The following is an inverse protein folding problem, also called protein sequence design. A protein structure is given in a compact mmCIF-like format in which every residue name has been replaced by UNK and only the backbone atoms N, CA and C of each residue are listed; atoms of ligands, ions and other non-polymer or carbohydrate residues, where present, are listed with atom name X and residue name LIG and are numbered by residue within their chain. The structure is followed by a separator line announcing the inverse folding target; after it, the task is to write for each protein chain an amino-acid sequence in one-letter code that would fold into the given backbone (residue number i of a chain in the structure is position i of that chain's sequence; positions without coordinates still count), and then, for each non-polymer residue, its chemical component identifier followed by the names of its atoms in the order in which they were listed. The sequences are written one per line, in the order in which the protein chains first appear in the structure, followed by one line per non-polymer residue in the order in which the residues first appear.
data_IF_116723667545
#
_entry.id   IF_116723667545
#
_cell.length_a   1.000
_cell.length_b   1.000
_cell.length_c   1.000
_cell.angle_alpha   90.00
_cell.angle_beta   90.00
_cell.angle_gamma   90.00
#
_symmetry.space_group_name_H-M   'P 1'
#
loop_
_entity.id
_entity.type
_entity.pdbx_description
1 polymer ?
#
# COMPACT_ATOMS: atom_id res chain seq x y z
N UNK A 1 30.62 40.97 25.42
CA UNK A 1 29.41 41.21 24.75
C UNK A 1 29.54 40.41 23.41
N UNK A 2 30.17 41.02 22.36
CA UNK A 2 30.37 40.52 20.91
C UNK A 2 30.75 39.76 20.73
N UNK A 3 31.79 38.88 21.49
CA UNK A 3 31.81 37.35 21.06
C UNK A 3 30.73 36.37 21.25
N UNK A 4 30.01 36.79 22.68
CA UNK A 4 28.99 35.51 22.91
C UNK A 4 27.76 35.88 21.70
N UNK A 5 27.60 37.13 21.43
CA UNK A 5 26.89 37.46 20.08
C UNK A 5 26.80 36.69 18.46
N UNK A 6 28.32 37.28 18.72
CA UNK A 6 29.37 36.27 17.48
C UNK A 6 29.10 34.45 17.42
N UNK A 7 29.03 34.25 18.94
CA UNK A 7 28.92 32.89 18.88
C UNK A 7 27.31 31.98 18.88
N UNK A 8 26.41 32.81 19.24
CA UNK A 8 24.73 32.36 19.11
C UNK A 8 24.52 32.33 17.66
N UNK A 9 24.92 33.21 17.02
CA UNK A 9 24.76 33.75 15.47
C UNK A 9 25.36 32.51 14.89
N UNK A 10 26.72 32.00 14.95
CA UNK A 10 27.23 30.58 14.44
C UNK A 10 25.87 29.46 15.01
N UNK A 11 26.18 29.63 16.53
CA UNK A 11 25.33 28.04 16.66
C UNK A 11 23.97 28.12 15.54
N UNK A 12 23.08 29.35 16.00
CA UNK A 12 21.64 29.17 15.28
C UNK A 12 21.64 29.35 14.01
N UNK A 13 23.10 29.73 12.62
CA UNK A 13 23.11 29.47 11.37
C UNK A 13 23.65 28.16 11.30
N UNK A 14 24.48 26.63 12.34
CA UNK A 14 24.54 25.65 11.98
C UNK A 14 23.10 24.88 12.34
N UNK A 15 22.46 25.24 13.36
CA UNK A 15 20.85 24.75 13.33
C UNK A 15 20.20 24.70 12.38
N UNK A 16 20.03 25.77 11.89
CA UNK A 16 19.15 26.16 10.66
C UNK A 16 19.56 25.72 9.38
N UNK A 17 20.90 25.48 9.11
CA UNK A 17 21.43 24.57 8.08
C UNK A 17 20.82 23.45 8.27
N UNK A 18 21.34 22.48 9.42
CA UNK A 18 21.25 21.45 9.20
C UNK A 18 19.74 20.93 9.19
N UNK A 19 18.73 21.94 9.99
CA UNK A 19 17.33 21.65 10.13
C UNK A 19 17.03 21.89 8.12
N UNK A 20 17.63 22.42 7.27
CA UNK A 20 17.49 22.69 6.17
C UNK A 20 17.70 21.60 5.14
N UNK A 21 18.97 21.17 6.08
CA UNK A 21 19.60 20.11 4.96
C UNK A 21 18.77 18.86 5.70
N UNK A 22 18.40 18.25 6.27
CA UNK A 22 17.29 17.54 7.00
C UNK A 22 15.79 17.51 6.19
N UNK A 23 15.41 18.70 6.22
CA UNK A 23 13.90 18.87 5.26
C UNK A 23 14.04 18.68 3.77
N UNK A 24 15.53 19.03 2.91
CA UNK A 24 15.89 18.91 1.84
C UNK A 24 16.21 17.13 1.06
N UNK A 25 16.52 16.71 1.99
CA UNK A 25 16.52 14.89 2.12
C UNK A 25 15.98 14.38 2.01
N UNK A 26 14.34 14.91 2.12
CA UNK A 26 13.15 13.99 1.46
C UNK A 26 12.57 14.43 -0.42
N UNK A 27 13.64 15.21 -0.64
CA UNK A 27 13.32 15.48 -1.86
C UNK A 27 14.92 14.51 -2.66
N UNK A 28 15.91 14.88 -1.84
CA UNK A 28 17.32 14.41 -2.61
C UNK A 28 17.97 13.21 -1.34
N UNK A 29 17.67 12.11 -1.48
CA UNK A 29 17.80 11.22 -0.44
C UNK A 29 19.66 11.03 -0.36
N UNK A 30 20.37 11.12 -1.09
CA UNK A 30 21.95 11.12 -1.12
C UNK A 30 22.10 12.56 0.12
N UNK A 31 21.40 13.60 0.66
CA UNK A 31 21.60 14.47 1.34
C UNK A 31 21.55 13.92 2.96
N UNK A 32 20.86 12.88 3.16
CA UNK A 32 20.61 12.14 3.73
C UNK A 32 21.52 11.78 5.15
N UNK A 33 23.20 11.03 4.42
CA UNK A 33 24.36 10.80 5.01
C UNK A 33 24.77 11.53 5.70
N UNK A 34 24.57 13.19 5.19
CA UNK A 34 25.76 14.55 5.90
C UNK A 34 24.71 15.38 6.92
N UNK A 35 23.91 14.52 7.09
CA UNK A 35 22.76 15.07 7.86
C UNK A 35 23.57 14.85 9.60
N UNK A 36 23.56 15.03 10.69
CA UNK A 36 24.23 15.14 11.79
C UNK A 36 23.07 14.05 12.61
N UNK A 37 23.33 13.01 13.13
CA UNK A 37 22.44 12.22 13.82
C UNK A 37 21.26 12.70 14.55
N UNK A 38 21.76 13.71 15.40
CA UNK A 38 20.97 14.31 16.44
C UNK A 38 19.69 15.28 15.69
N UNK A 39 20.07 15.56 14.52
CA UNK A 39 19.14 16.30 13.39
C UNK A 39 18.33 15.69 12.47
N UNK A 40 18.65 14.82 12.18
CA UNK A 40 17.83 13.50 11.39
C UNK A 40 16.08 13.20 11.81
N UNK A 41 15.28 14.40 11.18
CA UNK A 41 14.35 13.92 11.07
C UNK A 41 13.61 13.44 9.65
N UNK A 42 13.59 13.91 8.97
CA UNK A 42 13.16 13.62 7.40
C UNK A 42 14.45 12.43 6.86
N UNK A 43 15.80 12.83 7.34
CA UNK A 43 16.62 12.01 6.98
C UNK A 43 16.83 10.36 7.17
N UNK A 44 15.84 10.57 8.86
CA UNK A 44 16.31 9.47 9.12
C UNK A 44 15.38 8.01 8.67
N UNK A 45 14.34 8.76 7.95
CA UNK A 45 13.37 7.31 6.92
C UNK A 45 14.19 7.25 5.75
N UNK A 46 14.89 7.99 5.02
CA UNK A 46 15.72 7.83 4.07
C UNK A 46 17.20 6.76 4.23
N UNK A 47 17.66 7.41 5.84
CA UNK A 47 18.87 6.23 5.98
C UNK A 47 17.96 4.75 5.87
N UNK A 48 16.70 5.05 7.37
CA UNK A 48 16.31 3.39 7.36
C UNK A 48 16.03 2.81 6.29
N UNK A 49 15.67 3.46 5.37
CA UNK A 49 15.27 2.62 3.65
C UNK A 49 16.19 2.13 3.12
N UNK A 50 17.53 2.92 2.91
CA UNK A 50 18.56 2.64 2.46
C UNK A 50 19.47 1.34 3.33
N UNK A 51 19.00 1.39 4.63
CA UNK A 51 19.94 0.63 5.72
C UNK A 51 19.33 -1.34 5.69
N UNK A 52 17.66 -0.79 5.63
CA UNK A 52 16.82 -1.81 5.92
C UNK A 52 16.39 -3.44 5.42
N UNK A 53 17.29 -3.29 4.16
CA UNK A 53 17.59 -4.12 3.03
C UNK A 53 18.91 -4.70 2.85
N UNK A 54 19.88 -3.80 3.06
CA UNK A 54 21.31 -4.32 2.66
C UNK A 54 22.36 -3.86 3.99
N UNK A 55 22.04 -3.50 4.77
CA UNK A 55 23.22 -3.20 6.14
C UNK A 55 22.81 -4.93 7.25
N UNK A 56 23.96 -5.04 7.65
CA UNK A 56 23.93 -5.97 8.40
C UNK A 56 22.74 -6.09 9.82
N UNK A 57 21.67 -7.21 10.28
CA UNK A 57 20.60 -7.10 10.32
C UNK A 57 20.57 -6.43 11.52
N UNK A 58 21.48 -6.40 12.60
CA UNK A 58 21.77 -5.66 13.89
C UNK A 58 21.75 -4.00 13.41
N UNK A 59 22.27 -3.38 12.43
CA UNK A 59 22.46 -2.38 12.17
C UNK A 59 20.59 -1.70 11.51
N UNK A 60 20.49 -3.00 10.75
CA UNK A 60 18.97 -2.30 10.58
C UNK A 60 18.07 -1.97 11.41
N UNK A 61 17.98 -3.03 12.64
CA UNK A 61 17.23 -2.94 13.62
C UNK A 61 17.49 -1.81 14.34
N UNK A 62 18.28 -1.23 14.19
CA UNK A 62 18.93 0.10 15.41
C UNK A 62 18.68 0.99 14.55
N UNK A 63 18.51 1.27 13.59
CA UNK A 63 18.19 3.19 12.45
C UNK A 63 16.42 2.58 12.36
N UNK A 64 15.97 1.73 12.57
CA UNK A 64 14.58 1.56 12.08
C UNK A 64 13.67 1.45 13.35
N UNK A 65 14.06 1.37 14.86
CA UNK A 65 13.87 1.56 15.94
C UNK A 65 14.44 3.33 16.37
N UNK A 66 15.20 4.08 16.00
CA UNK A 66 15.48 5.11 16.15
C UNK A 66 14.19 6.23 15.01
N UNK A 67 13.77 5.34 14.08
CA UNK A 67 12.79 5.88 13.15
C UNK A 67 11.42 5.95 13.86
N UNK A 68 11.60 4.96 14.62
CA UNK A 68 10.21 4.89 15.07
C UNK A 68 9.63 5.68 16.36
N UNK A 69 11.16 5.82 17.43
CA UNK A 69 11.00 6.10 18.23
C UNK A 69 10.52 8.25 18.00
N UNK A 70 11.67 8.47 17.15
CA UNK A 70 11.46 9.60 16.79
C UNK A 70 9.66 10.31 15.75
N UNK A 71 9.22 9.26 15.24
CA UNK A 71 8.29 9.47 14.65
C UNK A 71 7.26 8.31 14.34
N UNK A 72 6.67 7.84 15.33
CA UNK A 72 5.89 6.68 15.61
C UNK A 72 4.31 6.70 15.00
N UNK A 73 4.37 7.90 14.16
CA UNK A 73 2.77 8.14 13.57
C UNK A 73 2.32 7.23 12.16
N UNK A 74 3.80 7.32 11.22
CA UNK A 74 3.64 6.74 10.05
C UNK A 74 3.51 5.33 9.81
N UNK A 75 2.75 4.57 9.40
CA UNK A 75 2.84 2.92 9.51
C UNK A 75 3.82 2.23 8.40
N UNK A 76 4.23 2.95 7.55
CA UNK A 76 6.09 2.75 6.67
C UNK A 76 6.44 2.36 7.73
N UNK A 77 6.89 3.27 8.67
CA UNK A 77 8.19 3.29 9.80
C UNK A 77 7.89 1.49 10.83
N UNK A 78 6.62 1.85 11.12
CA UNK A 78 6.24 0.35 11.59
C UNK A 78 6.38 -1.05 10.62
N UNK A 79 6.34 -1.02 9.59
CA UNK A 79 6.97 -1.87 8.02
C UNK A 79 8.47 -1.93 8.34
N UNK A 80 9.06 -0.65 8.29
CA UNK A 80 10.45 -0.60 8.24
C UNK A 80 11.02 -1.32 9.28
N UNK A 81 10.29 -0.98 10.69
CA UNK A 81 10.52 -1.82 11.81
C UNK A 81 10.50 -3.32 11.45
N UNK A 82 9.36 -3.85 11.16
CA UNK A 82 9.12 -5.36 11.19
C UNK A 82 9.93 -6.07 10.20
N UNK A 83 9.80 -5.30 9.10
CA UNK A 83 11.31 -5.83 8.13
C UNK A 83 12.74 -5.98 8.89
N UNK A 84 13.14 -5.26 9.59
CA UNK A 84 14.38 -5.39 10.03
C UNK A 84 14.29 -6.30 11.18
N UNK A 85 13.41 -5.96 12.40
CA UNK A 85 12.87 -7.63 13.01
C UNK A 85 13.03 -9.08 12.66
N UNK A 86 12.50 -8.91 11.43
CA UNK A 86 12.40 -10.19 10.49
C UNK A 86 13.61 -10.57 10.38
N UNK A 87 14.40 -9.62 9.50
CA UNK A 87 15.77 -9.95 9.72
C UNK A 87 16.69 -10.67 10.68
N UNK A 88 16.19 -9.80 12.01
CA UNK A 88 17.23 -9.87 12.93
C UNK A 88 16.97 -11.46 13.85
N UNK A 89 15.71 -11.91 13.38
CA UNK A 89 15.43 -13.41 13.48
C UNK A 89 14.02 -13.29 14.43
N UNK A 90 13.43 -11.99 15.01
CA UNK A 90 12.76 -11.85 15.65
C UNK A 90 11.11 -11.86 14.86
N UNK A 91 10.87 -12.57 14.59
CA UNK A 91 9.61 -13.21 13.85
C UNK A 91 8.50 -13.16 14.47
N UNK A 92 8.26 -13.40 15.85
CA UNK A 92 7.46 -12.93 16.64
C UNK A 92 6.88 -11.32 16.59
N UNK A 93 8.13 -10.62 16.90
CA UNK A 93 7.78 -9.15 16.92
C UNK A 93 7.73 -8.43 15.68
N UNK A 94 8.03 -9.24 14.44
CA UNK A 94 7.74 -9.36 12.89
C UNK A 94 6.41 -8.73 13.17
N UNK A 95 6.16 -9.99 13.44
CA UNK A 95 4.36 -10.58 12.49
C UNK A 95 3.54 -9.15 13.57
N UNK A 96 4.04 -9.23 14.97
CA UNK A 96 3.37 -8.16 15.75
C UNK A 96 2.86 -7.09 15.28
N UNK A 97 4.31 -6.19 14.44
CA UNK A 97 4.49 -4.80 14.35
C UNK A 97 4.06 -4.45 12.73
N UNK A 98 3.85 -5.50 11.79
CA UNK A 98 3.32 -5.50 10.63
C UNK A 98 1.91 -5.53 10.97
N UNK A 99 1.16 -5.70 11.58
CA UNK A 99 -0.33 -5.85 12.34
C UNK A 99 -0.63 -4.67 12.66
N UNK A 100 0.01 -4.03 13.48
CA UNK A 100 -0.20 -3.23 13.87
C UNK A 100 0.02 -1.38 12.54
N UNK A 101 1.24 -1.76 11.83
CA UNK A 101 1.30 -0.85 10.49
C UNK A 101 0.09 -1.32 9.56
N UNK A 102 -0.68 -2.28 9.46
CA UNK A 102 -1.72 -2.52 8.97
C UNK A 102 -2.93 -1.99 9.18
N UNK A 103 -3.02 -1.60 10.70
CA UNK A 103 -4.22 -1.30 11.08
C UNK A 103 -4.15 0.42 11.17
N UNK A 104 -2.92 0.96 11.47
CA UNK A 104 -2.73 2.61 11.26
C UNK A 104 -3.17 2.97 9.67
N UNK A 105 -2.62 2.45 8.94
CA UNK A 105 -2.90 3.25 7.71
C UNK A 105 -3.35 1.81 6.85
N UNK A 106 -4.55 2.03 5.91
CA UNK A 106 -4.29 1.59 4.20
C UNK A 106 -3.71 1.80 3.20
N UNK A 107 -2.87 2.78 3.29
CA UNK A 107 -1.77 3.23 2.28
C UNK A 107 -0.37 2.61 2.23
N UNK A 108 0.07 1.74 3.20
CA UNK A 108 1.07 1.43 3.24
C UNK A 108 1.07 -0.60 2.75
N UNK A 109 1.46 -0.21 0.96
CA UNK A 109 1.76 -1.91 0.37
C UNK A 109 2.01 -2.90 0.85
N UNK A 110 3.03 -2.94 1.66
CA UNK A 110 4.15 -4.13 2.15
C UNK A 110 2.57 -4.57 3.59
N UNK A 111 2.59 -3.42 4.01
CA UNK A 111 1.97 -4.00 5.44
C UNK A 111 0.53 -5.25 4.73
N UNK A 112 -0.14 -4.08 3.92
CA UNK A 112 -1.76 -4.81 2.88
C UNK A 112 -0.91 -5.87 2.36
N UNK A 113 0.06 -5.83 1.70
CA UNK A 113 0.34 -7.07 0.96
C UNK A 113 0.65 -8.14 2.01
N UNK A 114 1.34 -8.15 3.41
CA UNK A 114 1.49 -9.16 4.09
C UNK A 114 -0.05 -9.63 4.69
N UNK A 115 -0.64 -8.63 5.31
CA UNK A 115 -2.37 -8.75 5.55
C UNK A 115 -2.98 -9.35 4.34
N UNK A 116 -2.67 -9.51 3.31
CA UNK A 116 -3.45 -9.98 2.50
C UNK A 116 -3.03 -11.74 2.27
N UNK A 117 -2.04 -11.89 2.46
CA UNK A 117 -1.52 -13.37 2.65
C UNK A 117 -1.60 -13.99 3.87
N UNK A 118 -1.98 -13.01 5.04
CA UNK A 118 -2.30 -13.70 6.15
C UNK A 118 -3.36 -14.10 5.79
N UNK A 119 -4.48 -13.03 5.73
CA UNK A 119 -6.14 -13.40 5.08
C UNK A 119 -6.29 -14.64 4.49
N UNK A 120 -5.43 -14.60 3.55
CA UNK A 120 -5.67 -15.36 2.35
C UNK A 120 -5.25 -17.08 3.07
N UNK A 121 -4.33 -17.42 3.64
CA UNK A 121 -3.68 -18.60 4.58
C UNK A 121 -4.29 -19.00 5.56
N UNK A 122 -5.59 -18.04 6.18
CA UNK A 122 -6.32 -18.29 7.24
C UNK A 122 -7.63 -18.62 6.63
N UNK A 123 -7.62 -18.41 5.42
CA UNK A 123 -9.37 -18.75 4.60
C UNK A 123 -10.09 -17.60 4.59
N UNK A 124 -9.78 -16.63 5.91
CA UNK A 124 -10.61 -15.33 5.57
C UNK A 124 -10.53 -14.59 4.58
N UNK A 125 -11.08 -14.84 3.16
CA UNK A 125 -10.97 -14.47 1.70
C UNK A 125 -11.83 -12.96 1.75
N UNK A 126 -12.88 -12.35 2.87
CA UNK A 126 -13.14 -11.62 3.31
C UNK A 126 -12.33 -9.78 3.66
N UNK A 127 -11.52 -10.38 4.37
CA UNK A 127 -10.16 -9.66 4.72
C UNK A 127 -9.14 -9.40 3.67
N UNK A 128 -8.96 -10.79 3.07
CA UNK A 128 -7.94 -10.74 1.59
C UNK A 128 -8.62 -9.90 0.65
N UNK A 129 -9.81 -9.85 0.52
CA UNK A 129 -10.52 -9.17 -0.26
C UNK A 129 -10.35 -7.45 -0.32
N UNK A 130 -10.73 -7.09 1.53
CA UNK A 130 -10.31 -5.94 1.54
C UNK A 130 -9.18 -5.30 1.86
N UNK A 131 -7.72 -6.31 1.88
CA UNK A 131 -6.88 -5.34 1.80
C UNK A 131 -6.13 -5.79 0.34
N UNK A 132 -6.49 -6.44 -0.77
CA UNK A 132 -6.39 -6.38 -2.19
C UNK A 132 -7.07 -4.98 -2.51
N UNK A 133 -8.10 -4.36 -2.40
CA UNK A 133 -9.03 -3.47 -2.77
C UNK A 133 -8.20 -1.81 -2.07
N UNK A 134 -7.81 -2.37 -1.47
CA UNK A 134 -6.78 -1.50 -0.52
C UNK A 134 -5.63 -1.43 -1.65
N UNK A 135 -4.93 -2.14 -1.90
CA UNK A 135 -3.88 -1.83 -2.80
C UNK A 135 -4.05 -1.67 -4.55
N UNK A 136 -5.16 -2.10 -4.53
CA UNK A 136 -5.69 -1.83 -6.25
C UNK A 136 -6.21 -0.15 -5.97
N UNK A 137 -6.35 -0.06 -5.13
CA UNK A 137 -6.45 2.06 -4.34
C UNK A 137 -5.76 2.54 -4.42
N UNK A 138 -4.54 2.35 -3.68
CA UNK A 138 -3.05 2.99 -3.74
C UNK A 138 -1.92 3.06 -5.04
N UNK A 139 -2.56 2.06 -5.98
CA UNK A 139 -1.91 2.03 -7.33
C UNK A 139 -0.67 1.77 -7.38
N UNK A 140 -0.04 1.33 -6.13
CA UNK A 140 1.28 0.86 -6.12
C UNK A 140 1.73 0.20 -6.95
N UNK A 141 2.90 0.14 -7.95
CA UNK A 141 3.73 -0.68 -9.10
C UNK A 141 4.20 -1.98 -8.51
N UNK A 142 4.67 -1.94 -7.20
CA UNK A 142 5.54 -3.05 -6.81
C UNK A 142 4.77 -4.52 -6.33
N UNK A 143 3.35 -4.16 -5.93
CA UNK A 143 2.64 -5.15 -5.37
C UNK A 143 2.06 -5.96 -6.97
N UNK A 144 2.34 -7.24 -6.59
CA UNK A 144 1.82 -8.71 -7.55
C UNK A 144 0.38 -8.76 -7.60
N UNK A 145 -0.02 -7.25 -7.69
CA UNK A 145 -1.43 -6.94 -7.78
C UNK A 145 -2.43 -8.12 -8.64
N UNK A 146 -1.83 -8.70 -9.89
CA UNK A 146 -2.73 -9.60 -10.88
C UNK A 146 -2.77 -11.02 -10.12
N UNK A 147 -1.14 -11.30 -9.46
CA UNK A 147 -1.22 -12.61 -8.84
C UNK A 147 -1.92 -12.94 -7.57
N UNK A 148 -2.25 -11.71 -6.56
CA UNK A 148 -2.91 -11.76 -5.50
C UNK A 148 -4.15 -11.92 -5.94
N UNK A 149 -4.65 -11.09 -7.11
CA UNK A 149 -5.74 -10.93 -7.71
C UNK A 149 -6.41 -12.81 -8.07
N UNK A 150 -5.65 -13.60 -9.12
CA UNK A 150 -5.92 -14.81 -9.20
C UNK A 150 -5.81 -15.59 -8.19
N UNK A 151 -5.21 -15.54 -7.19
CA UNK A 151 -5.03 -16.44 -5.99
C UNK A 151 -6.18 -16.21 -5.37
N UNK A 152 -6.89 -14.88 -5.11
CA UNK A 152 -7.81 -14.97 -4.48
C UNK A 152 -8.76 -15.41 -5.23
N UNK A 153 -9.23 -15.28 -6.19
CA UNK A 153 -10.33 -15.45 -7.49
C UNK A 153 -10.26 -17.02 -7.88
N UNK A 154 -8.91 -17.45 -7.33
CA UNK A 154 -9.25 -19.37 -7.64
C UNK A 154 -9.94 -20.15 -6.92
N UNK A 155 -11.23 -19.39 -5.92
CA UNK A 155 -11.92 -20.42 -5.08
C UNK A 155 -13.16 -19.28 -5.25
N UNK A 156 -13.91 -20.25 -4.85
CA UNK A 156 -15.54 -19.53 -5.13
C UNK A 156 -15.80 -18.64 -4.18
N UNK A 157 -15.27 -19.32 -2.94
CA UNK A 157 -15.60 -18.14 -1.26
C UNK A 157 -14.78 -16.64 -1.74
N UNK A 158 -13.62 -16.80 -2.75
CA UNK A 158 -12.68 -15.56 -2.83
C UNK A 158 -13.12 -14.60 -3.94
N UNK A 159 -14.30 -15.34 -4.78
CA UNK A 159 -14.99 -14.54 -5.86
C UNK A 159 -16.07 -13.91 -5.29
N UNK A 160 -17.00 -14.59 -4.17
CA UNK A 160 -17.93 -13.65 -3.54
C UNK A 160 -17.62 -12.97 -2.45
N UNK A 161 -16.45 -12.99 -1.76
CA UNK A 161 -15.84 -11.58 -1.22
C UNK A 161 -15.34 -10.12 -1.85
N UNK A 162 -14.74 -11.12 -2.94
CA UNK A 162 -14.39 -9.63 -4.09
C UNK A 162 -15.97 -9.32 -4.81
N UNK A 163 -16.75 -10.15 -5.25
CA UNK A 163 -18.16 -9.24 -5.05
C UNK A 163 -18.48 -8.50 -4.17
N UNK A 164 -19.15 -9.02 -3.15
CA UNK A 164 -19.26 -8.41 -1.71
C UNK A 164 -18.35 -6.50 -1.74
N UNK A 165 -17.36 -6.87 -1.77
CA UNK A 165 -16.50 -5.40 -2.11
C UNK A 165 -16.62 -4.64 -2.95
N UNK A 166 -16.93 -5.06 -4.18
CA UNK A 166 -17.25 -4.28 -5.52
C UNK A 166 -18.56 -3.50 -5.29
N UNK A 167 -19.29 -4.46 -4.41
CA UNK A 167 -21.15 -3.74 -3.69
C UNK A 167 -20.76 -2.35 -2.92
N UNK A 168 -19.59 -2.66 -1.99
CA UNK A 168 -19.98 -1.61 -1.03
C UNK A 168 -18.56 -0.56 -2.04
N UNK A 169 -18.40 -0.95 -2.80
CA UNK A 169 -17.72 0.24 -3.86
C UNK A 169 -16.37 0.75 -3.11
N UNK A 170 -15.94 2.20 -4.05
CA UNK A 170 -14.58 3.01 -3.53
C UNK A 170 -13.79 3.13 -4.45
N UNK A 171 -12.68 3.96 -4.45
CA UNK A 171 -11.80 4.48 -5.41
C UNK A 171 -10.95 3.35 -6.16
N UNK A 172 -10.75 2.19 -5.64
CA UNK A 172 -10.60 1.18 -6.18
C UNK A 172 -11.01 0.46 -7.22
N UNK A 173 -12.61 0.50 -7.41
CA UNK A 173 -13.28 -0.55 -8.27
C UNK A 173 -13.38 -0.20 -9.39
N UNK A 174 -13.19 1.37 -10.22
CA UNK A 174 -12.68 1.45 -11.52
C UNK A 174 -11.19 1.02 -11.79
N UNK A 175 -10.35 0.70 -11.12
CA UNK A 175 -8.98 0.28 -11.49
C UNK A 175 -9.28 -1.54 -11.31
N UNK A 176 -10.21 -1.85 -10.56
CA UNK A 176 -10.20 -2.88 -10.45
C UNK A 176 -10.71 -3.68 -11.89
N UNK A 177 -12.51 -2.92 -11.92
CA UNK A 177 -12.65 -3.36 -14.01
C UNK A 177 -11.97 -2.98 -14.71
N UNK A 178 -11.16 -2.27 -14.61
CA UNK A 178 -10.09 -1.82 -15.38
C UNK A 178 -9.44 -3.06 -16.01
N UNK A 179 -9.24 -3.58 -14.97
CA UNK A 179 -8.15 -4.87 -14.69
C UNK A 179 -9.14 -5.74 -15.32
N UNK A 180 -9.86 -5.87 -15.50
CA UNK A 180 -11.35 -7.18 -15.27
C UNK A 180 -11.91 -7.22 -17.02
N UNK A 181 -11.24 -5.74 -17.49
CA UNK A 181 -11.29 -5.58 -18.94
C UNK A 181 -10.12 -6.56 -19.89
N UNK A 182 -8.98 -6.49 -18.91
CA UNK A 182 -7.72 -7.08 -19.75
C UNK A 182 -7.56 -8.71 -19.40
N UNK A 183 -8.10 -9.13 -18.20
CA UNK A 183 -8.13 -10.09 -17.35
C UNK A 183 -9.74 -11.12 -17.37
N UNK A 184 -9.76 -11.82 -18.63
CA UNK A 184 -11.14 -12.43 -19.19
C UNK A 184 -11.05 -13.65 -18.63
N UNK A 185 -10.28 -14.22 -17.74
CA UNK A 185 -10.69 -15.57 -17.07
C UNK A 185 -12.05 -15.67 -16.23
N UNK A 186 -12.36 -17.11 -16.79
CA UNK A 186 -14.00 -17.03 -15.95
C UNK A 186 -13.74 -16.72 -14.78
N UNK A 187 -12.87 -16.78 -13.77
CA UNK A 187 -13.35 -16.41 -12.58
C UNK A 187 -13.13 -14.95 -12.12
N UNK A 188 -12.55 -14.12 -13.00
CA UNK A 188 -12.85 -12.97 -13.49
C UNK A 188 -14.55 -12.20 -13.75
N UNK A 189 -14.40 -12.71 -14.62
CA UNK A 189 -16.43 -13.03 -15.33
C UNK A 189 -17.31 -12.83 -14.14
N UNK A 190 -17.13 -14.01 -13.18
CA UNK A 190 -18.15 -14.78 -12.45
C UNK A 190 -17.82 -13.66 -11.56
N UNK A 191 -16.54 -13.27 -11.17
CA UNK A 191 -16.93 -11.79 -9.91
C UNK A 191 -17.64 -11.03 -10.15
N UNK A 192 -17.21 -10.54 -11.78
CA UNK A 192 -17.58 -9.11 -11.92
C UNK A 192 -19.62 -9.16 -12.00
N UNK A 193 -19.96 -10.58 -12.31
CA UNK A 193 -21.03 -10.83 -12.64
C UNK A 193 -21.76 -10.89 -11.41
N UNK A 194 -21.05 -11.76 -10.26
CA UNK A 194 -21.41 -11.79 -9.10
C UNK A 194 -21.87 -9.90 -8.51
N UNK A 195 -21.23 -9.30 -8.75
CA UNK A 195 -20.99 -8.63 -7.86
C UNK A 195 -21.95 -7.50 -8.33
N UNK A 196 -22.17 -7.38 -9.56
CA UNK A 196 -23.53 -6.54 -10.19
C UNK A 196 -24.88 -6.98 -10.01
N UNK A 197 -25.15 -8.52 -9.94
CA UNK A 197 -25.89 -9.22 -9.57
C UNK A 197 -26.41 -8.49 -7.68
N UNK A 198 -25.46 -8.61 -7.25
CA UNK A 198 -24.99 -8.15 -6.09
C UNK A 198 -25.46 -6.40 -5.46
N UNK A 199 -25.77 -5.72 -6.62
CA UNK A 199 -26.05 -4.24 -6.86
C UNK A 199 -25.07 -3.29 -6.91
N UNK A 200 -23.82 -4.10 -7.12
CA UNK A 200 -22.43 -2.83 -7.45
C UNK A 200 -22.27 -1.93 -8.67
N UNK A 201 -22.41 -0.90 -8.12
CA UNK A 201 -22.59 0.35 -8.71
C UNK A 201 -21.37 0.61 -9.61
N UNK A 202 -21.60 0.33 -11.22
CA UNK A 202 -20.29 0.85 -11.95
C UNK A 202 -20.39 1.99 -13.10
N UNK A 203 -19.65 2.75 -13.41
CA UNK A 203 -19.38 3.85 -14.18
C UNK A 203 -20.22 3.50 -15.67
N UNK A 204 -21.07 4.18 -16.23
CA UNK A 204 -21.62 3.41 -17.89
C UNK A 204 -20.59 3.74 -19.10
N UNK A 205 -19.69 4.35 -18.73
CA UNK A 205 -18.22 4.31 -19.84
C UNK A 205 -17.16 2.85 -19.38
N UNK A 206 -16.85 2.36 -17.58
CA UNK A 206 -16.72 1.78 -17.86
C UNK A 206 -17.19 0.12 -18.20
N UNK A 207 -18.40 0.22 -17.77
CA UNK A 207 -19.28 -0.70 -18.03
C UNK A 207 -19.11 -1.20 -19.37
N UNK A 208 -19.62 -0.08 -20.63
CA UNK A 208 -19.55 0.11 -21.94
C UNK A 208 -17.90 -0.59 -22.33
N UNK A 209 -17.07 -0.63 -21.90
CA UNK A 209 -15.84 -1.04 -22.11
C UNK A 209 -15.53 -2.28 -21.92
N UNK A 210 -15.94 -2.62 -20.99
CA UNK A 210 -16.30 -4.45 -20.36
C UNK A 210 -16.99 -5.22 -21.35
N UNK A 211 -18.18 -4.43 -21.63
CA UNK A 211 -19.17 -5.01 -22.71
C UNK A 211 -18.64 -5.17 -24.17
N UNK A 212 -18.36 -4.50 -24.38
CA UNK A 212 -17.52 -4.65 -25.71
C UNK A 212 -16.18 -5.50 -25.91
N UNK A 213 -15.29 -5.63 -24.31
CA UNK A 213 -14.34 -6.42 -24.71
C UNK A 213 -15.39 -8.27 -24.38
N UNK A 214 -15.97 -8.01 -23.81
CA UNK A 214 -16.59 -9.33 -23.21
C UNK A 214 -16.81 -10.08 -24.85
N UNK A 215 -17.78 -8.86 -25.38
CA UNK A 215 -18.47 -9.41 -26.93
C UNK A 215 -17.06 -9.95 -27.97
N UNK A 216 -16.73 -8.88 -28.00
CA UNK A 216 -15.19 -9.27 -29.16
C UNK A 216 -14.48 -10.40 -28.67
N UNK A 217 -14.36 -10.90 -27.70
CA UNK A 217 -13.45 -12.36 -26.99
C UNK A 217 -15.02 -13.36 -26.96
N UNK A 218 -15.73 -13.43 -27.17
CA UNK A 218 -16.97 -14.14 -27.31
C UNK A 218 -17.44 -14.75 -26.12
N UNK A 219 -16.95 -14.07 -24.82
CA UNK A 219 -17.23 -13.83 -23.15
C UNK A 219 -18.63 -14.52 -22.92
N UNK A 220 -19.15 -15.22 -22.69
CA UNK A 220 -20.69 -15.34 -22.25
C UNK A 220 -20.96 -14.38 -21.13
N UNK A 221 -21.48 -13.75 -21.03
CA UNK A 221 -22.22 -12.32 -19.68
C UNK A 221 -23.55 -11.80 -20.21
N UNK A 222 -24.18 -11.68 -19.03
CA UNK A 222 -25.90 -10.81 -19.02
C UNK A 222 -25.51 -9.23 -19.43
N UNK A 223 -25.74 -9.12 -20.79
CA UNK A 223 -25.65 -7.59 -21.06
C UNK A 223 -26.67 -6.48 -19.90
N UNK A 224 -28.14 -6.92 -19.29
CA UNK A 224 -28.93 -6.62 -18.94
C UNK A 224 -27.89 -6.20 -16.93
N UNK A 225 -27.39 -7.02 -17.12
CA UNK A 225 -26.59 -6.62 -15.86
C UNK A 225 -25.71 -5.08 -15.71
N UNK A 226 -24.83 -5.33 -16.94
CA UNK A 226 -24.21 -3.93 -17.46
C UNK A 226 -24.91 -2.71 -17.70
N UNK A 227 -26.03 -3.05 -18.23
CA UNK A 227 -27.21 -1.77 -18.43
C UNK A 227 -27.59 -0.99 -17.13
N UNK A 228 -27.40 -1.28 -15.74
CA UNK A 228 -27.09 -0.79 -14.75
C UNK A 228 -26.57 -0.07 -14.13
N UNK A 229 -25.71 0.44 -14.87
CA UNK A 229 -24.79 0.79 -14.74
C UNK A 229 -24.95 2.88 -14.21
N UNK A 230 -24.27 3.67 -13.23
CA UNK A 230 -23.99 4.89 -12.85
C UNK A 230 -23.67 6.07 -13.91
N UNK A 231 -24.37 6.95 -14.02
CA UNK A 231 -24.15 7.82 -15.25
C UNK A 231 -22.91 9.01 -13.94
N UNK A 232 -21.44 9.22 -14.29
CA UNK A 232 -21.20 10.14 -13.33
C UNK A 232 -21.38 11.40 -12.81
N UNK A 233 -21.60 11.49 -11.50
CA UNK A 233 -22.05 13.29 -11.51
C UNK A 233 -20.50 13.65 -11.64
N UNK A 234 -20.41 14.71 -12.23
CA UNK A 234 -19.33 15.65 -12.54
C UNK A 234 -18.77 16.51 -11.39
#
# INVERSE_FOLDING_TARGET
MRAIWTILMVVLAALTASAQLDRASRRQPSLAAIVPPPMRTFAQERTTMATVRSAPPAVALAESIVLTERSPLPAEHLTLLSIARERSGDRLGSGETIQRAAQRGWRDPIAQQVMFEIALSAGDRAEASRRLAALIGTQEEQAPIKDMTKRLLSVPEGRKAMASALVGGGNWTRAFLSGAASDTSPAMVETVAEALRGGAKIECRTAAVVTRIYQQQGIAFDPALFERCTKRRV
#
